data_IF_393640976733
#
_entry.id   IF_393640976733
#
_cell.length_a   1.000
_cell.length_b   1.000
_cell.length_c   1.000
_cell.angle_alpha   90.00
_cell.angle_beta   90.00
_cell.angle_gamma   90.00
#
_symmetry.space_group_name_H-M   'P 1'
#
loop_
_entity.id
_entity.type
_entity.pdbx_description
1 polymer ?
#
# COMPACT_ATOMS: atom_id res chain seq x y z
N UNK A 1 -11.16 -5.60 -1.50
CA UNK A 1 -9.71 -5.04 -1.00
C UNK A 1 -9.01 -5.77 -1.88
N UNK A 2 -7.91 -5.11 -2.09
CA UNK A 2 -6.54 -5.16 -3.11
C UNK A 2 -6.02 -6.52 -2.98
N UNK A 3 -4.88 -6.60 -3.76
CA UNK A 3 -4.12 -7.87 -3.94
C UNK A 3 -3.78 -8.45 -2.67
N UNK A 4 -3.15 -9.41 -2.58
CA UNK A 4 -3.03 -10.46 -1.08
C UNK A 4 -1.05 -9.78 -1.25
N UNK A 5 -0.50 -9.39 -0.08
CA UNK A 5 0.82 -9.46 -0.28
C UNK A 5 1.35 -10.10 -0.68
N UNK A 6 1.30 -11.47 -0.47
CA UNK A 6 1.71 -12.80 -1.24
C UNK A 6 2.06 -12.23 -2.83
N UNK A 7 1.13 -12.17 -3.48
CA UNK A 7 0.69 -11.84 -4.73
C UNK A 7 1.83 -10.54 -5.04
N UNK A 8 1.46 -9.58 -4.43
CA UNK A 8 2.13 -8.30 -4.42
C UNK A 8 3.65 -8.67 -4.67
N UNK A 9 4.04 -9.48 -3.58
CA UNK A 9 5.62 -10.22 -3.68
C UNK A 9 5.92 -10.95 -4.81
N UNK A 10 5.22 -11.47 -5.30
CA UNK A 10 5.60 -12.16 -6.71
C UNK A 10 5.70 -11.50 -7.70
N UNK A 11 4.67 -10.33 -8.05
CA UNK A 11 4.76 -9.47 -8.79
C UNK A 11 5.90 -8.35 -8.82
N UNK A 12 6.45 -8.24 -7.96
CA UNK A 12 7.39 -7.12 -7.89
C UNK A 12 8.96 -7.57 -7.27
N UNK A 13 9.16 -9.47 -7.47
CA UNK A 13 9.86 -10.25 -6.66
C UNK A 13 10.79 -9.84 -5.76
N UNK A 14 9.86 -9.04 -4.62
CA UNK A 14 10.62 -9.09 -3.07
C UNK A 14 9.48 -9.82 -2.36
N UNK A 15 9.83 -10.55 -1.17
CA UNK A 15 9.32 -11.19 -0.27
C UNK A 15 8.21 -10.22 0.37
N UNK A 16 7.13 -11.33 0.69
CA UNK A 16 6.17 -10.70 1.28
C UNK A 16 6.48 -9.95 2.81
N UNK A 17 7.20 -10.37 3.60
CA UNK A 17 7.78 -9.48 4.51
C UNK A 17 7.69 -8.06 4.27
N UNK A 18 8.89 -7.75 3.14
CA UNK A 18 9.24 -6.62 2.26
C UNK A 18 8.21 -6.09 2.26
N UNK A 19 7.28 -6.29 0.95
CA UNK A 19 5.71 -5.75 1.37
C UNK A 19 5.00 -5.18 2.24
N UNK A 20 5.32 -6.25 3.26
CA UNK A 20 3.96 -5.72 4.52
C UNK A 20 4.97 -4.37 5.40
N UNK A 21 6.29 -4.33 4.97
CA UNK A 21 7.53 -3.25 5.44
C UNK A 21 6.73 -2.04 5.21
N UNK A 22 6.84 -2.01 3.29
CA UNK A 22 6.65 -1.18 2.55
C UNK A 22 5.17 -0.54 2.92
N UNK A 23 4.01 -0.98 3.10
CA UNK A 23 2.64 -1.27 3.71
C UNK A 23 2.56 0.17 4.96
N UNK A 24 3.59 -0.71 5.40
CA UNK A 24 3.88 0.04 7.19
C UNK A 24 4.23 0.89 7.27
N UNK A 25 5.00 1.36 6.29
CA UNK A 25 6.20 2.76 5.93
C UNK A 25 5.19 3.58 5.07
N UNK A 26 3.96 3.24 3.95
CA UNK A 26 2.90 4.32 3.50
C UNK A 26 2.07 4.49 4.45
N UNK A 27 1.61 3.58 5.24
CA UNK A 27 0.58 4.06 6.13
C UNK A 27 0.64 4.83 7.19
N UNK A 28 1.98 4.59 7.81
CA UNK A 28 2.65 5.42 8.75
C UNK A 28 3.05 7.00 8.04
N UNK A 29 3.71 7.31 6.51
CA UNK A 29 3.61 8.58 6.09
C UNK A 29 2.57 9.61 5.63
N UNK A 30 1.68 8.46 5.25
CA UNK A 30 -0.26 9.19 4.67
C UNK A 30 -0.72 9.32 6.32
N UNK A 31 -0.67 8.94 7.57
CA UNK A 31 -1.35 8.98 8.67
C UNK A 31 -2.12 7.88 8.56
N UNK A 32 -2.33 7.19 7.51
CA UNK A 32 -3.72 6.20 7.45
C UNK A 32 -4.13 5.35 8.22
N UNK A 33 -5.04 4.48 8.43
CA UNK A 33 -5.62 3.74 9.34
C UNK A 33 -5.64 2.38 9.16
N UNK A 34 -5.77 2.08 7.20
CA UNK A 34 -5.65 0.91 6.76
C UNK A 34 -5.48 1.25 4.93
N UNK A 35 -5.43 0.26 4.80
CA UNK A 35 -4.99 0.19 2.98
C UNK A 35 -6.26 1.58 2.22
N UNK A 36 -7.35 1.38 2.71
CA UNK A 36 -8.55 1.83 2.41
C UNK A 36 -8.62 3.50 2.23
N UNK A 37 -8.27 3.74 3.94
CA UNK A 37 -7.70 4.81 4.17
C UNK A 37 -6.56 5.53 2.94
N UNK A 38 -5.42 4.88 3.17
CA UNK A 38 -4.64 5.07 2.56
C UNK A 38 -4.36 5.78 0.65
N UNK A 39 -5.29 4.61 -0.04
CA UNK A 39 -5.82 4.68 -1.09
C UNK A 39 -6.87 6.01 -1.83
N UNK A 40 -7.36 6.37 -0.40
CA UNK A 40 -8.81 7.37 -0.23
C UNK A 40 -7.36 8.78 -0.29
N UNK A 41 -6.83 8.52 0.89
CA UNK A 41 -5.99 9.72 0.93
C UNK A 41 -4.84 10.04 -0.32
N UNK A 42 -4.38 9.36 -0.75
CA UNK A 42 -3.53 8.99 -2.25
C UNK A 42 -4.34 10.10 -3.40
N UNK A 43 -5.64 9.65 -3.55
CA UNK A 43 -6.52 10.75 -4.21
C UNK A 43 -6.21 11.78 -4.00
N UNK A 44 -7.20 12.04 -2.67
CA UNK A 44 -7.27 13.47 -2.25
C UNK A 44 -5.69 14.39 -2.52
N UNK A 45 -5.09 14.00 -2.76
CA UNK A 45 -3.52 14.41 -2.78
C UNK A 45 -3.31 14.47 -4.29
N UNK A 46 -3.66 13.78 -5.48
CA UNK A 46 -3.73 14.15 -6.63
C UNK A 46 -2.60 12.96 -6.93
N UNK A 47 -2.00 12.09 -6.52
CA UNK A 47 -0.74 11.15 -6.24
C UNK A 47 -1.21 9.96 -7.28
N UNK A 48 -2.55 9.75 -6.94
CA UNK A 48 -3.25 8.03 -7.51
C UNK A 48 -4.21 8.71 -8.37
N UNK A 49 -4.60 8.31 -9.68
CA UNK A 49 -6.06 8.52 -10.48
C UNK A 49 -6.84 7.11 -10.10
N UNK A 50 -8.16 7.16 -9.67
CA UNK A 50 -8.72 5.85 -10.05
C UNK A 50 -9.78 5.38 -11.38
#
# INVERSE_FOLDING_TARGET
MGFPNRLIGVHLYISERTVKNHLANIMAKLHALDRTHAVVTAVRHGWLSL
#
